data_IF_821869948768
#
_entry.id   IF_821869948768
#
_cell.length_a   1.000
_cell.length_b   1.000
_cell.length_c   1.000
_cell.angle_alpha   90.00
_cell.angle_beta   90.00
_cell.angle_gamma   90.00
#
_symmetry.space_group_name_H-M   'P 1'
#
loop_
_entity.id
_entity.type
_entity.pdbx_description
1 polymer ?
#
# COMPACT_ATOMS: atom_id res chain seq x y z
N UNK A 1 17.40 -1.13 27.44
CA UNK A 1 17.00 -1.43 26.01
C UNK A 1 16.02 -0.38 26.09
N UNK A 2 15.23 -0.61 27.16
CA UNK A 2 13.54 0.14 27.21
C UNK A 2 13.68 1.75 27.23
N UNK A 3 14.65 2.19 27.39
CA UNK A 3 14.87 3.00 27.86
C UNK A 3 15.52 4.33 26.69
N UNK A 4 16.05 3.57 25.39
CA UNK A 4 16.52 4.03 24.12
C UNK A 4 15.65 4.18 23.43
N UNK A 5 14.46 3.30 23.49
CA UNK A 5 12.96 2.92 22.69
C UNK A 5 12.25 4.02 23.11
N UNK A 6 12.13 4.68 24.12
CA UNK A 6 11.05 5.34 24.82
C UNK A 6 11.97 6.92 24.46
N UNK A 7 12.93 7.08 24.51
CA UNK A 7 13.68 8.25 23.82
C UNK A 7 13.32 8.61 22.23
N UNK A 8 13.57 7.59 21.83
CA UNK A 8 13.05 7.82 20.32
C UNK A 8 11.88 7.83 20.04
N UNK A 9 11.04 7.59 20.74
CA UNK A 9 9.68 7.75 20.00
C UNK A 9 8.87 9.18 20.60
N UNK A 10 9.39 9.40 22.20
CA UNK A 10 9.21 11.10 22.09
C UNK A 10 9.99 12.06 21.52
N UNK A 11 11.04 12.37 21.11
CA UNK A 11 11.38 12.73 20.10
C UNK A 11 11.16 12.31 18.77
N UNK A 12 10.26 11.62 18.44
CA UNK A 12 9.53 11.14 16.92
C UNK A 12 8.34 12.15 16.76
N UNK A 13 7.44 12.10 18.21
CA UNK A 13 6.06 12.80 18.77
C UNK A 13 6.38 14.39 18.65
N UNK A 14 7.50 14.64 18.94
CA UNK A 14 7.94 15.81 19.75
C UNK A 14 8.32 16.91 18.05
N UNK A 15 8.80 15.98 17.17
CA UNK A 15 9.30 16.23 16.03
C UNK A 15 8.00 16.86 14.96
N UNK A 16 6.86 15.48 15.25
CA UNK A 16 5.51 15.76 14.12
C UNK A 16 4.85 16.49 14.79
N UNK A 17 4.81 16.64 16.22
CA UNK A 17 4.21 18.30 17.01
C UNK A 17 4.64 19.41 16.20
N UNK A 18 5.86 19.46 15.95
CA UNK A 18 7.09 20.62 15.73
C UNK A 18 6.31 20.95 13.54
N UNK A 19 6.35 20.24 13.08
CA UNK A 19 6.36 19.91 12.06
C UNK A 19 4.50 20.12 11.71
N UNK A 20 3.55 19.69 12.02
CA UNK A 20 2.36 19.80 11.93
C UNK A 20 1.55 21.27 12.72
N UNK A 21 2.63 21.66 13.08
CA UNK A 21 2.55 23.34 14.29
C UNK A 21 2.78 24.38 13.30
N UNK A 22 4.04 24.48 12.86
CA UNK A 22 4.73 25.08 11.99
C UNK A 22 3.76 24.83 10.75
N UNK A 23 2.94 24.14 10.18
CA UNK A 23 2.20 23.75 9.07
C UNK A 23 0.66 24.66 9.31
N UNK A 24 0.20 24.23 10.50
CA UNK A 24 -1.18 24.84 10.76
C UNK A 24 -0.48 26.25 10.85
N UNK A 25 0.27 27.33 11.29
CA UNK A 25 0.92 28.44 11.53
C UNK A 25 1.18 29.52 10.24
N UNK A 26 1.59 28.24 9.10
CA UNK A 26 1.75 28.83 8.27
C UNK A 26 0.43 29.06 7.45
N UNK A 27 -0.33 27.68 6.99
CA UNK A 27 -1.80 28.00 6.74
C UNK A 27 -2.97 28.97 7.25
N UNK A 28 -2.38 29.19 8.31
CA UNK A 28 -3.57 30.49 8.94
C UNK A 28 -2.53 31.85 9.00
N UNK A 29 -1.47 31.93 8.67
CA UNK A 29 -0.64 33.69 7.83
C UNK A 29 -1.46 33.47 6.66
N UNK A 30 -1.44 32.29 5.91
CA UNK A 30 -2.26 32.56 4.34
C UNK A 30 -4.05 32.33 4.87
N UNK A 31 -4.41 32.70 5.98
CA UNK A 31 -6.36 33.09 6.08
C UNK A 31 -6.56 31.76 5.70
N UNK A 32 -6.22 30.58 5.47
CA UNK A 32 -6.66 29.12 5.22
C UNK A 32 -6.53 27.71 5.82
N UNK A 33 -6.01 28.20 7.40
CA UNK A 33 -5.76 27.50 8.11
C UNK A 33 -6.66 26.24 8.90
N UNK A 34 -7.84 26.36 8.32
CA UNK A 34 -8.96 25.12 8.30
C UNK A 34 -8.49 24.43 7.35
N UNK A 35 -7.80 24.39 6.13
CA UNK A 35 -7.52 23.39 5.14
C UNK A 35 -6.31 22.33 5.60
N UNK A 36 -5.77 22.36 6.93
CA UNK A 36 -5.37 21.49 7.57
C UNK A 36 -6.12 20.68 8.40
N UNK A 37 -7.44 20.83 8.69
CA UNK A 37 -8.07 20.19 9.49
C UNK A 37 -9.03 19.14 8.31
N UNK A 38 -9.12 19.53 6.96
CA UNK A 38 -10.16 18.62 6.04
C UNK A 38 -8.97 17.73 5.73
N UNK A 39 -7.57 18.10 5.51
CA UNK A 39 -6.58 17.67 4.74
C UNK A 39 -6.66 15.95 6.41
N UNK A 40 -6.11 16.37 7.12
CA UNK A 40 -6.05 15.44 7.98
C UNK A 40 -7.85 14.35 8.25
N UNK A 41 -8.41 15.18 8.57
CA UNK A 41 -9.78 14.22 8.24
C UNK A 41 -9.65 13.19 6.80
N UNK A 42 -9.25 13.67 5.78
CA UNK A 42 -8.93 12.97 4.57
C UNK A 42 -8.05 11.93 4.58
N UNK A 43 -6.88 12.01 5.48
CA UNK A 43 -5.91 10.96 5.70
C UNK A 43 -6.07 10.15 6.79
N UNK A 44 -7.02 10.65 8.08
CA UNK A 44 -7.51 9.75 8.59
C UNK A 44 -8.79 8.75 8.17
N UNK A 45 -9.62 9.09 6.83
CA UNK A 45 -10.27 8.33 6.59
C UNK A 45 -10.61 7.85 5.42
N UNK A 46 -10.48 8.68 4.43
CA UNK A 46 -10.60 8.11 2.60
C UNK A 46 -9.31 7.50 2.79
N UNK A 47 -7.87 8.22 2.87
CA UNK A 47 -6.80 7.54 2.73
C UNK A 47 -6.67 6.30 3.45
N UNK A 48 -6.57 6.42 4.70
CA UNK A 48 -6.39 4.65 5.45
C UNK A 48 -7.06 3.80 4.54
N UNK A 49 -8.63 4.07 4.29
CA UNK A 49 -9.87 3.02 3.80
C UNK A 49 -9.15 2.51 2.35
N UNK A 50 -8.28 3.25 1.74
CA UNK A 50 -8.06 2.86 0.33
C UNK A 50 -6.64 1.87 0.42
N UNK A 51 -5.88 2.56 1.52
CA UNK A 51 -4.73 1.92 2.03
C UNK A 51 -4.87 0.69 2.68
N UNK A 52 -6.40 0.48 3.42
CA UNK A 52 -6.51 -1.00 4.24
C UNK A 52 -6.97 -1.74 3.16
N UNK A 53 -7.96 -1.02 1.94
CA UNK A 53 -8.18 -2.05 0.69
C UNK A 53 -7.30 -2.94 -0.07
N UNK A 54 -6.40 -2.35 -0.03
CA UNK A 54 -5.09 -2.26 -0.71
C UNK A 54 -4.51 -3.57 -0.15
N UNK A 55 -4.18 -3.32 1.37
CA UNK A 55 -3.43 -4.44 2.31
C UNK A 55 -4.42 -5.53 1.93
N UNK A 56 -5.54 -6.07 1.73
CA UNK A 56 -6.53 -6.64 2.09
C UNK A 56 -6.16 -7.30 0.54
N UNK A 57 -5.95 -6.65 -0.69
CA UNK A 57 -5.81 -6.83 -1.76
C UNK A 57 -4.85 -8.07 -1.90
N UNK A 58 -3.63 -7.08 -1.78
CA UNK A 58 -2.10 -7.93 -1.50
C UNK A 58 -1.33 -8.61 -0.81
N UNK A 59 -2.51 -8.53 0.28
CA UNK A 59 -1.70 -9.97 1.41
C UNK A 59 -2.79 -10.96 2.40
N UNK A 60 -4.07 -10.44 1.81
CA UNK A 60 -4.90 -11.77 2.37
C UNK A 60 -5.94 -12.53 1.64
N UNK A 61 -5.71 -13.83 1.94
CA UNK A 61 -6.52 -14.64 1.64
C UNK A 61 -5.30 -14.94 0.45
N UNK A 62 -3.97 -15.48 0.98
CA UNK A 62 -2.55 -15.60 0.43
C UNK A 62 -2.67 -17.57 0.56
N UNK A 63 -2.08 -18.34 0.03
CA UNK A 63 -1.69 -19.35 0.85
C UNK A 63 -1.01 -19.91 1.82
N UNK A 64 0.39 -19.32 2.33
CA UNK A 64 0.64 -18.74 3.75
C UNK A 64 1.30 -17.38 3.56
N UNK A 65 0.61 -16.64 4.91
CA UNK A 65 1.43 -15.01 5.10
C UNK A 65 2.52 -15.18 5.50
N UNK A 66 3.41 -16.94 6.24
CA UNK A 66 4.41 -16.34 6.74
C UNK A 66 5.72 -17.03 5.63
N UNK A 67 5.39 -17.79 4.78
CA UNK A 67 6.21 -18.21 3.80
C UNK A 67 7.08 -17.47 3.11
N UNK A 68 8.60 -17.47 3.20
CA UNK A 68 9.48 -17.13 2.14
C UNK A 68 9.29 -16.87 1.05
N UNK A 69 8.49 -17.94 -0.12
CA UNK A 69 7.92 -17.69 -1.33
C UNK A 69 7.17 -16.58 -1.56
N UNK A 70 7.58 -15.54 -1.98
CA UNK A 70 6.38 -14.02 -2.53
C UNK A 70 5.16 -14.37 -3.38
N UNK A 71 5.77 -15.70 -3.45
CA UNK A 71 4.00 -16.15 -4.76
C UNK A 71 3.07 -16.89 -3.92
N UNK A 72 3.30 -16.99 -2.56
CA UNK A 72 2.48 -17.85 -1.49
C UNK A 72 2.14 -16.81 -0.38
N UNK A 73 2.88 -15.62 -0.27
CA UNK A 73 2.56 -14.31 0.83
C UNK A 73 2.15 -13.46 0.30
N UNK A 74 2.04 -12.84 -1.01
CA UNK A 74 1.74 -11.82 -1.48
C UNK A 74 0.82 -12.44 -2.55
N UNK A 75 0.00 -11.04 -3.80
CA UNK A 75 -0.59 -11.35 -4.52
C UNK A 75 -0.49 -10.13 -5.66
N UNK A 76 -0.72 -10.27 -7.13
CA UNK A 76 -0.82 -9.68 -7.96
C UNK A 76 -2.30 -9.68 -8.34
N UNK A 77 -3.08 -8.21 -8.46
CA UNK A 77 -4.10 -8.11 -8.95
C UNK A 77 -4.36 -7.71 -10.16
N UNK A 78 -5.20 -8.27 -11.01
CA UNK A 78 -5.34 -7.59 -12.58
C UNK A 78 -6.59 -6.98 -12.57
N UNK A 79 -6.15 -5.85 -11.91
CA UNK A 79 -7.43 -4.57 -11.69
C UNK A 79 -7.54 -4.07 -13.28
N UNK A 80 -8.95 -3.82 -13.62
CA UNK A 80 -9.15 -2.63 -15.00
C UNK A 80 -8.53 -1.55 -14.50
N UNK A 81 -8.44 -0.65 -15.39
CA UNK A 81 -7.87 0.84 -15.36
C UNK A 81 -8.30 1.38 -14.11
N UNK A 82 -9.99 1.66 -14.22
CA UNK A 82 -10.52 2.71 -12.99
C UNK A 82 -9.90 2.18 -11.57
N UNK A 83 -9.95 1.04 -10.96
CA UNK A 83 -9.21 0.14 -10.05
C UNK A 83 -7.66 0.66 -9.95
N UNK A 84 -6.72 0.44 -10.86
CA UNK A 84 -5.60 1.25 -10.71
C UNK A 84 -5.50 2.36 -10.81
N UNK A 85 -6.01 3.42 -10.85
CA UNK A 85 -6.02 4.44 -10.65
C UNK A 85 -6.76 5.06 -9.62
N UNK A 86 -7.67 4.29 -8.77
CA UNK A 86 -8.03 5.00 -7.24
C UNK A 86 -7.61 4.15 -6.57
N UNK A 87 -7.13 2.99 -6.41
CA UNK A 87 -6.51 2.01 -5.99
C UNK A 87 -5.28 1.95 -5.95
N UNK A 88 -4.94 1.61 -7.05
CA UNK A 88 -3.20 1.45 -7.12
C UNK A 88 -2.76 1.96 -7.89
N UNK A 89 -2.40 3.25 -8.01
CA UNK A 89 -1.70 4.27 -8.83
C UNK A 89 -0.26 3.53 -8.97
N UNK A 90 0.86 4.23 -10.06
CA UNK A 90 2.03 3.43 -10.08
C UNK A 90 2.16 1.67 -10.18
N UNK A 91 1.59 1.11 -10.99
CA UNK A 91 1.74 -0.26 -11.09
C UNK A 91 1.87 -1.00 -9.36
N UNK A 92 1.39 -0.51 -8.54
CA UNK A 92 1.32 -1.15 -7.19
C UNK A 92 0.46 -2.74 -7.13
N UNK A 93 -0.82 -2.09 -8.68
CA UNK A 93 -1.27 -3.69 -7.66
C UNK A 93 -0.59 -4.83 -8.55
N UNK A 94 0.78 -4.82 -8.83
CA UNK A 94 1.93 -6.02 -9.34
C UNK A 94 2.64 -5.89 -7.80
N UNK A 95 2.21 -6.46 -7.02
CA UNK A 95 2.67 -6.33 -5.75
C UNK A 95 3.63 -7.49 -5.65
N UNK A 96 3.74 -8.62 -5.93
CA UNK A 96 3.87 -10.01 -6.14
C UNK A 96 5.44 -10.18 -6.61
N UNK A 97 5.73 -9.40 -7.32
CA UNK A 97 6.57 -8.72 -8.76
C UNK A 97 7.49 -7.48 -8.31
N UNK A 98 6.73 -6.70 -7.18
CA UNK A 98 7.67 -5.93 -6.43
C UNK A 98 8.43 -6.51 -5.21
N UNK A 99 8.10 -7.68 -4.65
CA UNK A 99 8.34 -7.96 -3.73
C UNK A 99 9.54 -9.51 -4.09
N UNK A 100 9.13 -9.80 -5.47
CA UNK A 100 10.25 -10.74 -6.13
C UNK A 100 11.37 -10.04 -6.67
N UNK A 101 11.08 -8.85 -7.19
CA UNK A 101 12.17 -7.99 -7.53
C UNK A 101 11.84 -6.44 -7.31
N UNK A 102 12.53 -5.79 -5.68
CA UNK A 102 12.36 -4.91 -5.25
C UNK A 102 12.90 -3.72 -6.02
N UNK A 103 14.39 -3.57 -6.63
CA UNK A 103 14.97 -2.77 -6.86
C UNK A 103 14.30 -2.39 -8.30
N UNK A 104 13.04 -3.36 -9.14
CA UNK A 104 12.52 -2.58 -10.41
C UNK A 104 11.54 -1.86 -10.34
N UNK A 105 11.55 -0.54 -11.07
CA UNK A 105 11.03 0.53 -11.38
C UNK A 105 9.28 0.30 -11.52
N UNK A 106 8.64 0.73 -10.73
CA UNK A 106 7.05 0.46 -10.69
C UNK A 106 6.06 0.66 -12.15
N UNK A 107 6.81 1.15 -13.19
CA UNK A 107 6.43 1.26 -14.85
C UNK A 107 7.19 0.26 -15.69
N UNK A 108 8.01 -0.66 -14.91
CA UNK A 108 8.70 -1.95 -15.02
C UNK A 108 7.77 -3.37 -14.51
N UNK A 109 7.13 -3.48 -13.74
CA UNK A 109 6.84 -4.18 -13.20
C UNK A 109 5.67 -5.19 -14.06
N UNK A 110 5.05 -4.68 -15.06
CA UNK A 110 4.05 -5.18 -16.28
C UNK A 110 5.20 -6.02 -16.92
N UNK A 111 6.36 -5.40 -17.30
CA UNK A 111 7.55 -6.11 -18.08
C UNK A 111 7.72 -7.48 -17.68
N UNK A 112 8.30 -6.78 -16.06
CA UNK A 112 8.43 -8.31 -15.27
C UNK A 112 7.71 -9.28 -15.09
N UNK A 113 6.31 -9.45 -14.82
CA UNK A 113 5.59 -9.93 -14.88
C UNK A 113 5.13 -10.91 -15.88
N UNK A 114 5.33 -10.17 -17.39
CA UNK A 114 5.30 -10.60 -18.80
C UNK A 114 6.73 -11.96 -18.80
N UNK A 115 7.74 -11.47 -18.34
CA UNK A 115 8.80 -11.97 -18.66
C UNK A 115 8.83 -13.35 -17.31
N UNK A 116 8.49 -13.48 -15.95
CA UNK A 116 8.28 -14.26 -15.23
C UNK A 116 7.22 -15.09 -15.64
N UNK A 117 6.10 -14.84 -16.41
CA UNK A 117 5.24 -15.60 -17.23
C UNK A 117 5.62 -16.60 -17.93
N UNK A 118 6.50 -15.76 -18.84
CA UNK A 118 7.18 -16.25 -20.31
C UNK A 118 8.42 -17.44 -19.57
N UNK A 119 8.38 -17.58 -18.56
CA UNK A 119 9.79 -18.75 -17.96
C UNK A 119 9.10 -19.96 -16.90
N UNK A 120 7.78 -19.31 -17.19
CA UNK A 120 7.11 -20.42 -16.19
C UNK A 120 6.45 -20.66 -14.54
N UNK A 121 7.54 -18.65 -13.92
CA UNK A 121 7.52 -18.85 -12.86
C UNK A 121 6.20 -18.72 -12.34
N UNK A 122 5.15 -18.26 -12.88
CA UNK A 122 3.67 -17.87 -12.31
C UNK A 122 2.90 -18.73 -12.78
N UNK A 123 3.19 -19.95 -13.34
CA UNK A 123 2.50 -21.43 -13.66
C UNK A 123 1.21 -21.58 -12.27
N UNK A 124 1.79 -21.66 -11.49
CA UNK A 124 0.81 -22.28 -10.16
C UNK A 124 0.30 -21.24 -9.72
N UNK A 125 0.69 -19.84 -9.45
CA UNK A 125 0.05 -18.48 -9.50
C UNK A 125 -1.10 -18.50 -9.73
N UNK A 126 -2.58 -18.16 -8.44
CA UNK A 126 -3.76 -18.10 -9.04
C UNK A 126 -3.55 -16.32 -9.52
N UNK A 127 -4.52 -16.31 -10.39
CA UNK A 127 -4.66 -14.88 -10.88
C UNK A 127 -6.28 -14.59 -10.10
N UNK A 128 -5.92 -13.32 -9.73
CA UNK A 128 -7.42 -12.34 -9.15
C UNK A 128 -7.33 -11.32 -9.88
N UNK A 129 -9.20 -11.26 -10.37
CA UNK A 129 -9.68 -10.19 -11.33
C UNK A 129 -9.93 -9.54 -10.63
N UNK A 130 -9.20 -7.91 -10.23
CA UNK A 130 -9.72 -7.14 -9.19
C UNK A 130 -10.27 -6.81 -8.05
N UNK A 131 -9.97 -5.95 -6.98
CA UNK A 131 -9.94 -5.67 -5.73
C UNK A 131 -11.36 -6.12 -5.32
N UNK A 132 -12.56 -6.44 -5.64
CA UNK A 132 -13.70 -6.51 -5.49
C UNK A 132 -13.64 -8.38 -5.31
N UNK A 133 -13.22 -8.44 -6.17
CA UNK A 133 -12.74 -10.34 -5.89
C UNK A 133 -12.28 -10.90 -4.88
N UNK A 134 -11.16 -10.04 -4.50
CA UNK A 134 -10.73 -10.18 -3.27
C UNK A 134 -11.37 -10.20 -1.76
N UNK A 135 -11.94 -8.65 -2.20
CA UNK A 135 -12.98 -8.59 -1.03
C UNK A 135 -13.63 -9.83 -0.92
N UNK A 136 -14.62 -10.16 -2.00
CA UNK A 136 -15.49 -10.94 -1.50
C UNK A 136 -14.99 -12.62 -1.05
N UNK A 137 -13.70 -13.21 -1.21
CA UNK A 137 -12.76 -14.03 -0.83
C UNK A 137 -12.60 -13.96 0.14
N UNK A 138 -12.02 -12.75 1.02
CA UNK A 138 -11.52 -12.33 1.89
C UNK A 138 -13.14 -12.13 3.43
N UNK A 139 -14.48 -12.13 3.04
CA UNK A 139 -15.25 -12.07 3.50
C UNK A 139 -15.98 -13.73 3.57
N UNK A 140 -15.54 -14.19 2.71
CA UNK A 140 -16.22 -16.00 2.82
C UNK A 140 -15.31 -16.96 3.44
N UNK A 141 -13.64 -16.57 3.53
CA UNK A 141 -13.09 -16.82 4.49
C UNK A 141 -13.04 -17.01 6.18
#
# INVERSE_FOLDING_TARGET
QMSRETHGSRYLVAKQVLVHGVFIAALSALGIGWTWFVWMFTFLTSYMWVVRLRQVGEHAVVTDLYDADVRLNTRTVEAPFWQRFLLAPNNVNYHMEHHFMAGVPCYNLPKLRSLLKQKGVLDDVPVVSGYGQVLKMAVAS
#
